data_IF_327475706202
#
_entry.id   IF_327475706202
#
_cell.length_a   1.000
_cell.length_b   1.000
_cell.length_c   1.000
_cell.angle_alpha   90.00
_cell.angle_beta   90.00
_cell.angle_gamma   90.00
#
_symmetry.space_group_name_H-M   'P 1'
#
loop_
_entity.id
_entity.type
_entity.pdbx_description
1 polymer ?
#
# COMPACT_ATOMS: atom_id res chain seq x y z
N UNK A 1 10.67 23.28 -3.24
CA UNK A 1 10.16 23.43 -2.54
C UNK A 1 10.66 21.35 -2.01
N UNK A 2 11.16 21.21 -1.25
CA UNK A 2 10.90 19.59 -0.42
C UNK A 2 9.10 19.25 0.03
N UNK A 3 8.62 18.38 -0.80
CA UNK A 3 7.90 17.55 0.23
C UNK A 3 8.10 17.23 1.15
N UNK A 4 7.63 17.86 2.56
CA UNK A 4 7.61 16.55 3.76
C UNK A 4 6.73 15.83 3.91
N UNK A 5 7.38 14.46 3.52
CA UNK A 5 6.68 13.50 3.77
C UNK A 5 6.75 13.32 5.20
N UNK A 6 5.04 13.76 5.31
CA UNK A 6 4.48 13.24 6.58
C UNK A 6 4.88 11.88 6.88
N UNK A 7 5.21 11.89 8.25
CA UNK A 7 6.40 10.80 8.84
C UNK A 7 5.13 10.06 9.67
N UNK A 8 4.16 9.09 8.99
CA UNK A 8 3.17 8.56 9.27
C UNK A 8 3.97 7.54 10.64
N UNK A 9 3.34 7.83 11.93
CA UNK A 9 4.00 7.48 13.02
C UNK A 9 3.41 5.07 12.67
N UNK A 10 4.39 4.48 13.26
CA UNK A 10 4.73 3.16 13.06
C UNK A 10 3.03 2.63 13.99
N UNK A 11 2.56 1.35 12.60
CA UNK A 11 1.77 0.76 13.26
C UNK A 11 1.93 -0.98 12.65
N UNK A 12 1.51 -1.81 13.79
CA UNK A 12 1.42 -3.37 13.66
C UNK A 12 0.18 -3.49 12.29
N UNK A 13 -0.59 -2.57 12.39
CA UNK A 13 -1.62 -3.09 11.12
C UNK A 13 -1.90 -1.35 10.25
N UNK A 14 -1.91 -2.01 8.77
CA UNK A 14 -2.03 -0.49 7.89
C UNK A 14 -3.67 -1.34 7.03
N UNK A 15 -4.53 -0.33 7.08
CA UNK A 15 -5.59 0.06 5.94
C UNK A 15 -5.28 0.50 4.69
N UNK A 16 -4.96 -0.14 3.36
CA UNK A 16 -5.40 1.30 2.52
C UNK A 16 -6.62 0.74 1.89
N UNK A 17 -7.30 1.86 1.53
CA UNK A 17 -8.48 1.71 0.72
C UNK A 17 -8.47 2.39 -0.50
N UNK A 18 -8.90 1.42 -1.15
CA UNK A 18 -9.00 1.45 -2.37
C UNK A 18 -10.60 2.04 -3.50
N UNK A 19 -10.76 3.14 -3.88
CA UNK A 19 -12.00 3.78 -4.16
C UNK A 19 -11.81 4.00 -5.96
N UNK A 20 -13.18 3.99 -6.73
CA UNK A 20 -13.24 3.80 -7.71
C UNK A 20 -12.53 3.50 -9.06
N UNK A 21 -11.91 3.94 -10.17
CA UNK A 21 -11.44 3.03 -11.13
C UNK A 21 -10.26 3.84 -11.80
N UNK A 22 -9.11 3.79 -11.99
CA UNK A 22 -8.27 4.12 -13.28
C UNK A 22 -8.31 4.39 -14.68
N UNK A 23 -8.84 6.05 -14.75
CA UNK A 23 -8.84 6.65 -16.28
C UNK A 23 -7.74 6.37 -17.45
N UNK A 24 -6.60 6.21 -16.33
CA UNK A 24 -5.16 5.93 -17.26
C UNK A 24 -4.31 5.00 -16.82
N UNK A 25 -3.58 4.12 -17.90
CA UNK A 25 -2.37 3.89 -16.53
C UNK A 25 -1.52 4.31 -16.39
N UNK A 26 -1.32 3.53 -15.12
CA UNK A 26 -0.31 4.93 -14.51
C UNK A 26 0.18 3.40 -13.51
N UNK A 27 0.95 4.12 -12.33
CA UNK A 27 1.69 3.54 -10.77
C UNK A 27 1.40 3.94 -9.93
N UNK A 28 1.16 3.37 -9.10
CA UNK A 28 1.34 3.58 -7.47
C UNK A 28 2.58 3.39 -6.40
N UNK A 29 2.73 3.96 -6.09
CA UNK A 29 4.57 3.99 -5.20
C UNK A 29 3.93 3.75 -3.66
N UNK A 30 4.27 3.25 -2.76
CA UNK A 30 4.67 2.75 -1.41
C UNK A 30 5.73 2.94 -1.21
N UNK A 31 5.80 3.48 0.89
CA UNK A 31 7.12 3.71 0.88
C UNK A 31 6.58 2.60 2.06
N UNK A 32 7.28 1.37 2.36
CA UNK A 32 7.20 0.73 3.59
C UNK A 32 8.02 0.89 4.49
N UNK A 33 8.52 1.28 5.97
CA UNK A 33 9.47 1.47 6.21
C UNK A 33 9.29 0.50 8.09
N UNK A 34 9.87 -0.69 7.75
CA UNK A 34 10.19 -1.17 9.45
C UNK A 34 11.00 -0.09 10.37
N UNK A 35 10.48 0.10 11.48
CA UNK A 35 10.99 0.58 13.06
C UNK A 35 12.35 -0.13 12.92
N UNK A 36 13.31 0.52 12.92
CA UNK A 36 14.75 0.46 13.14
C UNK A 36 15.54 0.51 11.71
N UNK A 37 15.18 -0.08 10.64
CA UNK A 37 15.25 -0.13 9.13
C UNK A 37 15.33 0.72 8.33
N UNK A 38 16.07 1.02 7.20
CA UNK A 38 15.92 1.71 5.58
C UNK A 38 14.28 1.46 5.25
N UNK A 39 13.60 2.57 4.44
CA UNK A 39 12.73 2.32 3.95
C UNK A 39 13.10 1.48 2.74
N UNK A 40 11.59 1.16 2.11
CA UNK A 40 12.16 0.50 0.59
C UNK A 40 10.35 0.71 0.05
N UNK A 41 10.81 0.97 -1.20
CA UNK A 41 9.95 1.70 -2.67
C UNK A 41 9.48 0.27 -2.87
N UNK A 42 8.22 -0.12 -3.06
CA UNK A 42 7.12 -0.76 -3.83
C UNK A 42 6.14 0.36 -4.81
N UNK A 43 6.20 -0.15 -5.99
CA UNK A 43 5.85 0.12 -7.43
C UNK A 43 4.70 -0.95 -7.56
N UNK A 44 3.12 -0.15 -8.11
CA UNK A 44 2.58 -1.34 -8.67
C UNK A 44 1.83 -0.46 -9.83
N UNK A 45 1.89 -1.54 -11.18
CA UNK A 45 1.78 -1.02 -12.18
C UNK A 45 0.10 -1.04 -12.00
N UNK A 46 -0.53 -0.09 -12.95
CA UNK A 46 -2.54 -0.50 -12.85
C UNK A 46 -2.64 0.19 -14.09
N UNK A 47 -3.16 -0.63 -14.89
CA UNK A 47 -3.82 -0.17 -16.02
C UNK A 47 -5.02 0.33 -16.11
N UNK A 48 -5.51 1.06 -17.16
CA UNK A 48 -6.30 1.88 -17.01
C UNK A 48 -7.78 1.05 -17.37
N UNK A 49 -8.71 1.79 -16.73
CA UNK A 49 -10.09 0.57 -16.96
C UNK A 49 -10.25 -0.25 -15.24
N UNK A 50 -8.90 -0.47 -14.59
CA UNK A 50 -8.82 -1.22 -13.18
C UNK A 50 -9.59 -0.56 -12.33
N UNK A 51 -10.60 -1.31 -11.81
CA UNK A 51 -11.62 -0.85 -10.67
C UNK A 51 -11.44 -1.13 -9.34
N UNK A 52 -11.45 -0.65 -8.34
CA UNK A 52 -11.33 -0.82 -7.05
C UNK A 52 -10.45 -2.35 -6.34
N UNK A 53 -11.87 -3.29 -6.51
CA UNK A 53 -11.35 -4.90 -6.36
C UNK A 53 -9.97 -5.06 -6.87
N UNK A 54 -10.39 -4.83 -8.36
CA UNK A 54 -9.09 -5.63 -8.82
C UNK A 54 -8.09 -4.81 -8.67
N UNK A 55 -8.03 -3.63 -8.62
CA UNK A 55 -6.62 -2.49 -7.80
C UNK A 55 -5.95 -3.03 -6.52
N UNK A 56 -6.93 -3.30 -6.21
CA UNK A 56 -6.35 -3.84 -4.29
C UNK A 56 -5.90 -5.48 -4.33
N UNK A 57 -6.47 -6.25 -5.68
CA UNK A 57 -5.80 -7.55 -5.71
C UNK A 57 -4.14 -7.60 -6.57
N UNK A 58 -4.14 -6.08 -7.44
CA UNK A 58 -2.62 -5.44 -8.02
C UNK A 58 -1.60 -5.42 -6.49
N UNK A 59 -2.37 -4.16 -5.86
CA UNK A 59 -1.81 -3.72 -4.62
C UNK A 59 -0.98 -5.26 -3.42
N UNK A 60 -2.34 -5.91 -3.30
CA UNK A 60 -1.87 -6.75 -2.11
C UNK A 60 -1.22 -8.21 -2.60
N UNK A 61 -0.79 -8.45 -4.01
CA UNK A 61 -0.27 -9.38 -4.39
C UNK A 61 1.54 -8.86 -4.91
N UNK A 62 1.16 -7.27 -4.68
CA UNK A 62 2.81 -6.80 -4.71
C UNK A 62 3.57 -6.77 -3.97
N UNK A 63 2.71 -6.06 -2.56
CA UNK A 63 3.25 -6.35 -1.54
C UNK A 63 3.72 -8.10 -0.94
N UNK A 64 2.79 -8.91 -1.40
CA UNK A 64 3.42 -10.12 -1.17
C UNK A 64 4.42 -11.20 -1.70
N UNK A 65 4.62 -10.40 -3.15
CA UNK A 65 5.57 -10.86 -3.93
C UNK A 65 7.01 -10.31 -3.52
N UNK A 66 6.95 -8.61 -3.22
CA UNK A 66 8.44 -8.56 -2.71
C UNK A 66 8.54 -8.10 -1.30
N UNK A 67 7.71 -8.03 -0.90
CA UNK A 67 7.87 -8.34 1.09
C UNK A 67 7.87 -9.67 1.81
N UNK A 68 7.12 -10.74 1.09
CA UNK A 68 6.97 -12.25 1.46
C UNK A 68 5.34 -12.12 2.74
N UNK A 69 5.50 -13.52 2.71
CA UNK A 69 4.21 -14.11 3.86
C UNK A 69 4.64 -14.24 5.19
N UNK A 70 5.69 -14.10 5.34
CA UNK A 70 6.19 -14.18 6.47
C UNK A 70 6.70 -13.11 7.94
N UNK A 71 6.62 -12.05 7.25
CA UNK A 71 6.64 -10.43 8.35
C UNK A 71 5.90 -10.65 8.04
N UNK A 72 5.11 -10.12 7.14
CA UNK A 72 4.00 -9.58 6.88
C UNK A 72 2.72 -10.70 6.50
N UNK A 73 1.45 -10.60 6.62
CA UNK A 73 0.32 -10.33 6.51
C UNK A 73 -0.67 -9.20 5.48
N UNK A 74 -0.72 -10.00 4.22
CA UNK A 74 -1.27 -9.12 2.89
C UNK A 74 -2.85 -9.92 2.88
N UNK A 75 -3.62 -8.87 3.21
CA UNK A 75 -5.47 -9.58 2.74
C UNK A 75 -6.26 -8.52 2.09
N UNK A 76 -6.62 -9.16 1.62
CA UNK A 76 -8.17 -8.24 1.56
C UNK A 76 -9.15 -8.41 2.33
N UNK A 77 -9.91 -6.98 2.46
CA UNK A 77 -11.12 -6.79 3.39
C UNK A 77 -11.99 -6.11 2.37
N UNK A 78 -12.91 -6.53 2.77
CA UNK A 78 -14.38 -6.42 2.20
C UNK A 78 -14.57 -6.22 0.93
N UNK A 79 -13.69 -7.03 -0.30
CA UNK A 79 -13.43 -6.68 -1.87
C UNK A 79 -12.79 -5.94 -2.06
N UNK A 80 -12.14 -4.49 -1.30
CA UNK A 80 -11.63 -3.33 -1.97
C UNK A 80 -10.58 -2.94 -0.97
N UNK A 81 -10.64 -3.05 -0.03
CA UNK A 81 -9.38 -2.87 1.36
C UNK A 81 -8.43 -3.78 1.17
N UNK A 82 -7.09 -3.11 1.32
CA UNK A 82 -6.14 -3.82 1.81
C UNK A 82 -5.62 -3.76 2.69
N UNK A 83 -5.27 -4.94 3.09
CA UNK A 83 -4.82 -4.65 4.81
C UNK A 83 -3.31 -5.72 4.69
N UNK A 84 -2.42 -4.93 5.42
CA UNK A 84 -1.48 -4.88 6.05
C UNK A 84 -0.69 -5.49 7.04
N UNK A 85 -0.36 -6.54 7.80
CA UNK A 85 -0.47 -7.02 9.19
C UNK A 85 0.84 -7.12 9.44
N UNK A 86 1.23 -7.35 10.23
CA UNK A 86 2.62 -7.02 10.69
C UNK A 86 2.63 -8.72 11.46
N UNK A 87 3.28 -9.68 11.92
CA UNK A 87 3.02 -11.00 12.35
C UNK A 87 4.26 -11.42 13.15
N UNK A 88 3.65 -11.68 13.90
CA UNK A 88 4.71 -11.84 15.30
C UNK A 88 5.21 -10.67 16.24
N UNK A 89 6.47 -10.73 16.27
CA UNK A 89 7.60 -9.85 17.11
C UNK A 89 8.01 -8.82 16.18
N UNK A 90 7.55 -9.14 14.70
CA UNK A 90 8.66 -7.91 13.57
C UNK A 90 8.46 -6.63 14.06
N UNK A 91 9.13 -5.68 13.43
CA UNK A 91 8.58 -4.26 13.87
C UNK A 91 7.28 -3.82 13.24
N UNK A 92 7.16 -2.96 13.92
CA UNK A 92 5.87 -1.81 13.31
C UNK A 92 6.41 -1.32 12.20
N UNK A 93 5.66 -1.28 11.16
CA UNK A 93 5.81 -0.32 10.03
C UNK A 93 4.81 0.89 9.86
N UNK A 94 5.76 1.49 9.41
CA UNK A 94 5.07 2.70 8.85
C UNK A 94 5.07 2.64 6.91
N UNK A 95 3.83 3.12 6.45
CA UNK A 95 3.39 3.05 5.01
C UNK A 95 2.67 4.26 5.11
N UNK A 96 3.71 4.75 3.29
CA UNK A 96 3.22 6.01 3.20
C UNK A 96 2.98 5.83 1.59
N UNK A 97 2.19 6.50 0.94
CA UNK A 97 1.64 6.88 -0.37
C UNK A 97 2.91 7.75 -0.67
N UNK A 98 3.55 7.37 -1.49
CA UNK A 98 4.65 8.55 -2.10
C UNK A 98 4.12 8.84 -2.99
N UNK A 99 3.03 8.40 -4.27
CA UNK A 99 2.57 8.52 -5.34
C UNK A 99 1.75 8.01 -6.16
N UNK A 100 0.54 8.92 -6.70
CA UNK A 100 -0.10 7.93 -7.26
C UNK A 100 -0.74 8.85 -8.59
N UNK A 101 -0.58 7.78 -9.97
CA UNK A 101 -0.12 8.42 -10.96
C UNK A 101 -2.14 7.79 -12.02
N UNK A 102 -2.33 7.09 -11.29
CA UNK A 102 -3.79 6.59 -11.58
C UNK A 102 -4.85 7.46 -11.69
N UNK A 103 -5.46 8.13 -12.12
CA UNK A 103 -5.81 9.26 -12.51
C UNK A 103 -7.64 8.98 -12.20
N UNK A 104 -8.31 9.15 -11.72
CA UNK A 104 -9.99 8.38 -11.57
C UNK A 104 -9.42 7.53 -10.15
N UNK A 105 -8.47 6.46 -9.92
CA UNK A 105 -8.39 5.57 -8.77
C UNK A 105 -7.79 6.67 -7.53
N UNK A 106 -8.93 6.42 -6.00
CA UNK A 106 -8.46 7.08 -5.12
C UNK A 106 -7.86 6.06 -3.92
N UNK A 107 -6.61 6.69 -3.27
CA UNK A 107 -6.53 5.74 -2.63
C UNK A 107 -5.97 6.20 -0.85
N UNK A 108 -6.93 5.70 0.33
CA UNK A 108 -6.84 6.28 1.05
C UNK A 108 -5.64 5.12 2.38
N UNK A 109 -4.66 5.75 3.20
CA UNK A 109 -4.13 5.02 4.02
C UNK A 109 -4.63 5.57 5.63
N UNK A 110 -4.74 4.18 6.15
CA UNK A 110 -4.95 4.43 7.96
C UNK A 110 -4.40 3.64 8.99
N UNK A 111 -4.08 3.58 9.63
CA UNK A 111 -3.47 2.93 10.94
C UNK A 111 -4.76 2.15 11.61
N UNK A 112 -4.57 1.13 11.64
CA UNK A 112 -5.50 0.13 12.98
C UNK A 112 -4.56 -0.23 13.76
#
# INVERSE_FOLDING_TARGET
MLAQAAIAEPSNKWRIAVNHTADVDGEIEFSLRPEGAEATRLVVAIPAGTHENHAAHLIRDAFRRQYGRSPYKTEIDDGEDVLVKVRGHNPDIELVLVRNTTEGLQLHLSRE
#
